data_IF_245137036360
#
_entry.id   IF_245137036360
#
_cell.length_a   1.000
_cell.length_b   1.000
_cell.length_c   1.000
_cell.angle_alpha   90.00
_cell.angle_beta   90.00
_cell.angle_gamma   90.00
#
_symmetry.space_group_name_H-M   'P 1'
#
loop_
_entity.id
_entity.type
_entity.pdbx_description
1 polymer ?
#
# COMPACT_ATOMS: atom_id res chain seq x y z
N UNK A 1 -23.59 11.35 -3.39
CA UNK A 1 -22.53 10.25 -3.72
C UNK A 1 -21.53 10.88 -4.33
N UNK A 2 -20.11 11.51 -4.01
CA UNK A 2 -19.29 11.95 -4.87
C UNK A 2 -18.23 11.05 -5.84
N UNK A 3 -18.72 11.41 -6.67
CA UNK A 3 -18.32 10.57 -8.31
C UNK A 3 -16.71 10.69 -8.42
N UNK A 4 -16.22 9.26 -8.43
CA UNK A 4 -14.80 8.80 -8.88
C UNK A 4 -14.88 10.13 -10.01
N UNK A 5 -13.14 10.62 -10.27
CA UNK A 5 -13.36 11.32 -10.90
C UNK A 5 -11.50 10.91 -11.87
N UNK A 6 -11.57 10.85 -13.63
CA UNK A 6 -10.49 10.14 -14.20
C UNK A 6 -9.56 11.58 -14.96
N UNK A 7 -8.74 11.92 -15.02
CA UNK A 7 -7.59 12.50 -15.45
C UNK A 7 -6.80 11.57 -16.20
N UNK A 8 -7.30 11.52 -17.52
CA UNK A 8 -6.09 11.01 -19.10
C UNK A 8 -6.22 12.16 -19.97
N UNK A 9 -4.70 12.18 -20.01
CA UNK A 9 -4.06 13.52 -21.09
C UNK A 9 -3.25 12.44 -21.60
N UNK A 10 -4.06 12.36 -23.28
CA UNK A 10 -3.67 11.23 -24.37
C UNK A 10 -2.83 12.15 -25.06
N UNK A 11 -3.04 13.44 -25.11
CA UNK A 11 -1.58 14.39 -25.80
C UNK A 11 -0.79 14.54 -25.50
N UNK A 12 0.72 13.98 -25.64
CA UNK A 12 1.89 13.54 -24.99
C UNK A 12 2.58 15.41 -25.01
N UNK A 13 1.97 16.14 -25.51
CA UNK A 13 2.67 17.69 -25.29
C UNK A 13 2.16 18.47 -24.18
N UNK A 14 0.86 18.35 -23.58
CA UNK A 14 0.19 18.21 -22.16
C UNK A 14 0.62 17.15 -21.02
N UNK A 15 0.91 16.28 -21.86
CA UNK A 15 1.55 14.89 -20.68
C UNK A 15 2.89 15.33 -20.19
N UNK A 16 3.41 16.38 -21.15
CA UNK A 16 5.25 16.82 -21.00
C UNK A 16 4.54 18.19 -19.64
N UNK A 17 3.60 18.91 -20.12
CA UNK A 17 3.46 20.29 -19.29
C UNK A 17 2.88 19.84 -17.73
N UNK A 18 1.91 18.98 -17.46
CA UNK A 18 1.74 18.35 -16.45
C UNK A 18 2.31 17.56 -15.73
N UNK A 19 3.01 16.88 -16.50
CA UNK A 19 4.80 16.30 -15.28
C UNK A 19 5.55 17.37 -15.14
N UNK A 20 6.16 18.58 -15.46
CA UNK A 20 7.02 19.63 -15.75
C UNK A 20 6.11 20.48 -14.47
N UNK A 21 4.60 20.49 -14.74
CA UNK A 21 3.99 21.56 -13.54
C UNK A 21 3.86 20.98 -11.92
N UNK A 22 3.68 19.38 -11.97
CA UNK A 22 4.17 18.99 -11.15
C UNK A 22 5.32 18.56 -10.32
N UNK A 23 6.16 18.54 -11.56
CA UNK A 23 7.70 18.60 -10.78
C UNK A 23 8.16 20.15 -9.79
N UNK A 24 7.88 21.08 -10.59
CA UNK A 24 7.85 22.21 -9.73
C UNK A 24 7.00 22.65 -8.43
N UNK A 25 5.94 22.20 -8.80
CA UNK A 25 5.29 21.82 -6.99
C UNK A 25 6.13 21.00 -6.52
N UNK A 26 6.13 20.04 -6.88
CA UNK A 26 7.09 19.04 -5.44
C UNK A 26 8.33 19.91 -5.13
N UNK A 27 9.58 20.62 -6.20
CA UNK A 27 10.37 21.45 -5.76
C UNK A 27 10.05 22.65 -4.82
N UNK A 28 8.76 23.28 -5.22
CA UNK A 28 8.23 24.03 -3.86
C UNK A 28 7.84 23.78 -2.79
N UNK A 29 7.33 22.76 -2.94
CA UNK A 29 7.18 21.63 -1.59
C UNK A 29 8.27 21.47 -0.48
N UNK A 30 9.16 20.75 -1.21
CA UNK A 30 10.35 20.53 -0.56
C UNK A 30 11.34 21.70 -0.03
N UNK A 31 11.42 22.82 -0.78
CA UNK A 31 11.74 23.95 -0.19
C UNK A 31 11.06 24.98 1.36
N UNK A 32 9.82 24.75 0.95
CA UNK A 32 9.13 24.58 1.91
C UNK A 32 9.60 23.88 3.50
N UNK A 33 9.40 22.43 3.00
CA UNK A 33 9.47 21.74 4.15
C UNK A 33 10.97 21.64 4.50
N UNK A 34 12.14 22.02 3.94
CA UNK A 34 13.49 22.22 4.18
C UNK A 34 13.70 23.24 5.21
N UNK A 35 12.91 24.58 5.33
CA UNK A 35 12.80 25.72 5.73
C UNK A 35 11.46 25.26 7.36
N UNK A 36 10.99 24.43 6.82
CA UNK A 36 10.27 24.09 8.37
C UNK A 36 10.90 22.47 9.03
N UNK A 37 12.14 22.04 8.24
CA UNK A 37 12.92 21.19 8.98
C UNK A 37 13.91 21.63 9.81
N UNK A 38 14.39 23.10 9.11
CA UNK A 38 15.28 24.40 9.66
C UNK A 38 14.59 24.79 11.24
N UNK A 39 13.02 25.31 11.10
CA UNK A 39 12.78 25.92 12.18
C UNK A 39 12.70 24.91 13.07
N UNK A 40 12.14 23.42 12.97
CA UNK A 40 12.18 22.19 13.84
C UNK A 40 13.66 22.28 14.69
N UNK A 41 14.68 22.33 14.11
CA UNK A 41 15.70 21.56 14.81
C UNK A 41 16.54 22.79 15.69
N UNK A 42 16.13 24.64 15.11
CA UNK A 42 16.27 25.62 16.07
C UNK A 42 15.22 26.16 17.21
N UNK A 43 14.04 25.42 17.44
CA UNK A 43 13.80 24.78 18.40
C UNK A 43 13.45 23.95 19.18
N UNK A 44 13.62 22.69 18.24
CA UNK A 44 13.74 21.55 19.33
C UNK A 44 14.45 21.94 20.67
N UNK A 45 16.44 22.03 21.00
CA UNK A 45 16.57 22.53 21.07
C UNK A 45 16.20 23.39 22.91
N UNK A 46 14.88 23.92 22.63
CA UNK A 46 14.51 24.79 23.33
C UNK A 46 13.33 24.14 23.47
N UNK A 47 12.62 22.86 23.31
CA UNK A 47 11.29 22.25 23.81
C UNK A 47 10.24 22.84 23.35
N UNK A 48 9.89 23.56 22.01
CA UNK A 48 9.01 24.35 21.33
C UNK A 48 9.16 23.92 19.95
N UNK A 49 8.94 22.82 19.61
CA UNK A 49 9.36 22.10 18.22
C UNK A 49 8.03 21.62 17.66
N UNK A 50 6.91 22.07 18.40
CA UNK A 50 5.60 21.31 18.02
C UNK A 50 4.83 22.02 17.58
N UNK A 51 4.94 23.29 16.92
CA UNK A 51 4.73 24.03 15.62
C UNK A 51 5.17 23.61 14.26
N UNK A 52 6.60 23.79 14.31
CA UNK A 52 7.07 23.08 13.18
C UNK A 52 6.61 22.02 12.49
N UNK A 53 6.79 20.66 13.88
CA UNK A 53 6.25 19.24 13.35
C UNK A 53 5.09 19.30 13.04
N UNK A 54 3.58 20.26 13.57
CA UNK A 54 2.62 20.62 13.01
C UNK A 54 2.13 20.83 11.85
N UNK A 55 3.15 21.82 11.26
CA UNK A 55 3.19 22.58 9.86
C UNK A 55 3.44 21.02 8.76
N UNK A 56 4.95 20.59 9.24
CA UNK A 56 5.06 19.26 8.65
C UNK A 56 4.56 18.05 8.49
N UNK A 57 3.83 17.66 9.28
CA UNK A 57 2.63 17.21 9.36
C UNK A 57 1.56 17.08 8.31
N UNK A 58 1.15 18.43 8.70
CA UNK A 58 -0.10 19.47 7.81
C UNK A 58 0.60 19.28 5.97
N UNK A 59 1.71 19.46 5.99
CA UNK A 59 2.34 19.38 4.47
C UNK A 59 2.18 18.53 4.06
N UNK A 60 2.86 17.42 4.64
CA UNK A 60 2.91 15.84 3.99
C UNK A 60 1.25 15.30 3.85
N UNK A 61 0.40 15.58 4.68
CA UNK A 61 -1.24 15.14 4.71
C UNK A 61 -2.01 16.05 3.55
N UNK A 62 -1.38 17.51 3.10
CA UNK A 62 -1.68 17.88 1.70
C UNK A 62 -1.16 17.23 0.41
N UNK A 63 0.14 16.75 0.53
CA UNK A 63 0.68 16.51 -0.54
C UNK A 63 0.35 14.89 -1.13
N UNK A 64 0.21 14.07 0.39
CA UNK A 64 -0.06 12.81 0.04
C UNK A 64 -1.72 12.69 -0.74
N UNK A 65 -2.51 13.84 -0.09
CA UNK A 65 -4.10 13.85 -0.98
C UNK A 65 -4.15 15.00 -2.10
N UNK A 66 -2.56 14.99 -2.54
CA UNK A 66 -2.35 15.69 -4.10
C UNK A 66 -2.41 15.22 -5.09
N UNK A 67 -2.87 15.71 -6.04
CA UNK A 67 -3.48 14.85 -7.84
C UNK A 67 -1.85 14.98 -8.20
N UNK A 68 -0.68 15.40 -7.49
CA UNK A 68 0.81 16.04 -7.77
C UNK A 68 1.75 14.41 -7.60
N UNK A 69 1.01 13.35 -6.86
CA UNK A 69 2.04 12.19 -6.92
C UNK A 69 1.03 10.76 -6.01
N UNK A 70 1.44 9.92 -6.56
CA UNK A 70 0.35 8.86 -6.31
C UNK A 70 0.98 8.03 -5.16
N UNK A 71 0.18 8.48 -3.88
CA UNK A 71 0.39 7.62 -2.34
C UNK A 71 1.00 6.18 -2.26
N UNK A 72 0.77 5.66 -3.75
CA UNK A 72 1.15 4.16 -3.17
C UNK A 72 2.34 3.85 -4.10
N UNK A 73 2.85 4.99 -5.73
CA UNK A 73 3.94 4.35 -6.28
C UNK A 73 4.89 5.32 -6.05
N UNK A 74 4.76 6.75 -5.61
CA UNK A 74 5.28 7.72 -5.80
C UNK A 74 5.93 8.65 -6.57
N UNK A 75 4.74 7.90 -8.08
CA UNK A 75 5.11 8.77 -9.16
C UNK A 75 4.04 9.84 -9.46
N UNK A 76 4.57 10.99 -10.11
CA UNK A 76 3.76 12.07 -10.46
C UNK A 76 3.35 12.23 -12.47
N UNK A 77 4.30 11.74 -12.67
CA UNK A 77 4.21 11.17 -14.26
C UNK A 77 2.72 10.66 -14.60
N UNK A 78 2.13 9.76 -13.79
CA UNK A 78 0.98 9.28 -14.19
C UNK A 78 -0.22 9.76 -14.46
N UNK A 79 -1.22 8.76 -15.25
CA UNK A 79 -2.75 9.72 -15.27
C UNK A 79 -3.51 9.11 -14.07
N UNK A 80 -4.27 10.07 -13.43
CA UNK A 80 -4.34 10.01 -12.24
C UNK A 80 -5.84 9.36 -11.94
N UNK A 81 -6.96 8.93 -10.96
CA UNK A 81 -8.19 8.57 -10.73
C UNK A 81 -8.09 8.96 -8.82
N UNK A 82 -9.56 10.01 -8.90
CA UNK A 82 -9.90 10.10 -7.32
C UNK A 82 -10.89 9.09 -6.86
N UNK A 83 -10.42 8.65 -5.87
CA UNK A 83 -11.09 7.20 -4.91
C UNK A 83 -12.16 7.78 -4.38
N UNK A 84 -13.15 7.66 -4.18
CA UNK A 84 -13.98 8.45 -3.16
C UNK A 84 -13.98 7.60 -1.56
N UNK A 85 -13.72 6.43 -1.99
CA UNK A 85 -13.68 5.56 -0.37
C UNK A 85 -12.45 6.12 0.53
N UNK A 86 -11.36 6.61 -0.12
CA UNK A 86 -10.08 7.09 0.54
C UNK A 86 -9.78 8.11 0.53
N UNK A 87 -10.83 8.95 -0.55
CA UNK A 87 -10.43 10.74 -0.62
C UNK A 87 -9.06 11.08 -1.16
N UNK A 88 -8.17 10.02 -1.52
CA UNK A 88 -7.15 10.03 -2.45
C UNK A 88 -7.27 9.91 -3.62
N UNK A 89 -5.97 10.67 -4.34
CA UNK A 89 -5.47 10.35 -5.79
C UNK A 89 -4.55 9.10 -5.97
N UNK A 90 -5.22 8.61 -6.70
CA UNK A 90 -4.15 7.03 -7.00
C UNK A 90 -3.74 7.24 -8.40
N UNK A 91 -2.77 6.87 -9.20
CA UNK A 91 -2.78 6.59 -10.67
C UNK A 91 -3.32 5.11 -10.81
N UNK A 92 -3.67 5.49 -12.07
CA UNK A 92 -4.49 4.54 -12.78
C UNK A 92 -4.35 3.02 -12.46
N UNK A 93 -2.79 2.91 -12.59
CA UNK A 93 -2.44 2.11 -12.58
C UNK A 93 -2.62 1.15 -11.23
N UNK A 94 -2.28 1.88 -10.25
CA UNK A 94 -2.40 1.13 -8.99
C UNK A 94 -4.15 1.26 -8.38
N UNK A 95 -4.71 2.22 -8.90
CA UNK A 95 -6.07 1.70 -8.37
C UNK A 95 -7.00 0.76 -9.62
N UNK A 96 -6.10 0.37 -10.23
CA UNK A 96 -6.75 -0.57 -11.28
C UNK A 96 -6.08 -2.30 -9.86
N UNK A 97 -4.92 -2.08 -10.06
CA UNK A 97 -4.71 -3.04 -9.04
C UNK A 97 -5.20 -3.22 -7.94
N UNK A 98 -5.77 -2.39 -7.16
CA UNK A 98 -6.48 -2.90 -5.92
C UNK A 98 -7.95 -3.00 -6.30
N UNK A 99 -8.30 -2.16 -7.51
CA UNK A 99 -9.84 -2.96 -7.60
C UNK A 99 -9.35 -4.58 -7.68
N UNK A 100 -8.81 -4.97 -8.72
CA UNK A 100 -8.36 -6.66 -9.06
C UNK A 100 -8.05 -7.36 -7.85
N UNK A 101 -7.47 -6.62 -6.70
CA UNK A 101 -7.45 -7.61 -5.22
C UNK A 101 -8.08 -7.43 -4.67
N UNK A 102 -8.84 -6.18 -4.58
CA UNK A 102 -10.38 -6.07 -3.66
C UNK A 102 -11.46 -7.48 -4.29
N UNK A 103 -11.58 -7.57 -6.04
CA UNK A 103 -12.46 -8.24 -6.41
C UNK A 103 -12.46 -10.18 -5.83
N UNK A 104 -10.84 -9.92 -6.18
CA UNK A 104 -10.07 -11.75 -5.57
C UNK A 104 -10.13 -11.63 -4.40
N UNK A 105 -10.36 -10.80 -2.93
CA UNK A 105 -10.58 -10.73 -2.22
C UNK A 105 -12.07 -11.38 -1.71
N UNK A 106 -13.15 -10.37 -2.43
CA UNK A 106 -14.87 -10.70 -1.81
C UNK A 106 -14.93 -11.86 -2.89
N UNK A 107 -14.60 -12.55 -4.54
CA UNK A 107 -14.51 -13.57 -4.61
C UNK A 107 -13.39 -14.99 -4.42
N UNK A 108 -13.03 -15.19 -2.99
CA UNK A 108 -11.91 -15.88 -2.72
C UNK A 108 -13.02 -17.11 -1.90
N UNK A 109 -13.21 -18.09 -2.68
CA UNK A 109 -13.92 -19.13 -1.91
C UNK A 109 -13.11 -20.02 -0.66
N UNK A 110 -13.13 -19.43 0.08
CA UNK A 110 -12.21 -19.54 1.28
C UNK A 110 -12.57 -18.43 2.35
N UNK A 111 -13.90 -19.20 3.47
CA UNK A 111 -14.02 -18.68 4.16
C UNK A 111 -12.91 -17.99 5.17
N UNK A 112 -13.32 -17.27 6.11
CA UNK A 112 -12.69 -16.62 7.12
C UNK A 112 -12.40 -17.46 8.38
N UNK A 113 -13.01 -18.59 8.65
CA UNK A 113 -12.96 -19.36 9.36
C UNK A 113 -11.86 -20.57 8.81
N UNK A 114 -11.89 -21.09 7.47
CA UNK A 114 -10.78 -21.93 6.96
C UNK A 114 -9.34 -20.83 6.84
N UNK A 115 -9.21 -19.32 6.60
CA UNK A 115 -8.69 -18.76 6.18
C UNK A 115 -7.59 -18.40 8.21
N UNK A 116 -8.12 -18.41 8.83
CA UNK A 116 -8.03 -18.37 10.59
C UNK A 116 -7.01 -19.74 10.45
N UNK A 117 -8.10 -20.82 10.64
CA UNK A 117 -7.57 -22.20 10.63
C UNK A 117 -6.21 -22.57 9.96
N UNK A 118 -6.31 -21.90 8.60
CA UNK A 118 -4.64 -21.99 7.89
C UNK A 118 -3.67 -21.32 8.63
N UNK A 119 -3.90 -20.01 9.05
CA UNK A 119 -2.98 -19.19 9.87
C UNK A 119 -2.47 -19.70 11.14
N UNK A 120 -3.10 -20.33 11.37
CA UNK A 120 -2.60 -20.62 13.19
C UNK A 120 -1.86 -22.66 12.74
N UNK A 121 -2.42 -23.21 12.02
CA UNK A 121 -1.64 -24.23 11.37
C UNK A 121 -0.50 -23.71 10.98
N UNK A 122 0.04 -22.64 10.46
CA UNK A 122 1.18 -22.23 9.82
C UNK A 122 2.19 -21.89 10.71
N UNK A 123 1.32 -20.66 11.26
CA UNK A 123 2.05 -20.19 12.56
C UNK A 123 2.96 -21.45 13.92
N UNK A 124 2.25 -22.95 13.92
CA UNK A 124 2.67 -23.82 14.66
C UNK A 124 3.48 -24.65 13.50
N UNK A 125 3.66 -24.61 12.25
CA UNK A 125 4.24 -25.40 11.51
C UNK A 125 5.95 -24.27 11.29
N UNK A 126 6.23 -23.44 11.13
CA UNK A 126 7.23 -22.75 10.81
C UNK A 126 7.87 -22.05 12.56
N UNK A 127 9.24 -22.22 12.40
CA UNK A 127 10.07 -20.91 13.17
C UNK A 127 10.04 -19.92 12.56
N UNK A 128 9.64 -18.56 13.15
CA UNK A 128 9.71 -17.25 12.21
C UNK A 128 11.06 -16.86 12.46
N UNK A 129 12.29 -16.95 11.42
CA UNK A 129 13.07 -16.45 11.07
C UNK A 129 13.42 -14.62 10.73
N UNK A 130 13.60 -13.89 12.06
CA UNK A 130 13.96 -12.44 11.47
C UNK A 130 15.41 -12.50 10.67
N UNK A 131 16.22 -13.55 10.54
CA UNK A 131 17.47 -13.20 9.71
C UNK A 131 17.29 -13.21 8.23
N UNK A 132 16.06 -13.47 7.92
CA UNK A 132 16.45 -13.29 5.72
C UNK A 132 16.79 -14.14 5.10
N UNK A 133 17.68 -15.12 5.67
CA UNK A 133 18.59 -15.80 5.07
C UNK A 133 17.83 -17.50 4.87
N UNK A 134 16.44 -17.87 4.89
CA UNK A 134 16.45 -19.07 5.35
C UNK A 134 14.93 -19.20 4.64
N UNK A 135 14.53 -18.84 4.04
CA UNK A 135 12.79 -18.83 3.71
C UNK A 135 12.84 -19.84 2.52
N UNK A 136 11.62 -20.72 3.21
CA UNK A 136 11.58 -21.91 2.29
C UNK A 136 10.67 -21.63 0.85
N UNK A 137 10.18 -20.69 0.81
CA UNK A 137 9.32 -19.90 0.01
C UNK A 137 7.41 -20.60 0.71
N UNK A 138 6.79 -21.17 0.07
CA UNK A 138 5.63 -21.63 0.09
C UNK A 138 5.25 -22.97 0.39
N UNK A 139 6.40 -23.72 1.30
CA UNK A 139 6.25 -25.21 1.30
C UNK A 139 5.41 -25.57 2.55
N UNK A 140 5.45 -25.48 3.77
CA UNK A 140 4.46 -25.39 4.61
C UNK A 140 2.91 -25.19 4.70
N UNK A 141 2.58 -23.54 3.85
CA UNK A 141 1.76 -23.33 3.63
C UNK A 141 0.68 -24.31 2.73
N UNK A 142 1.78 -24.81 1.21
CA UNK A 142 0.84 -25.60 0.20
C UNK A 142 0.41 -27.30 1.15
N UNK A 143 1.67 -27.23 1.93
CA UNK A 143 1.19 -28.60 2.42
C UNK A 143 0.18 -28.62 3.48
N UNK A 144 -0.62 -27.34 4.36
CA UNK A 144 -1.52 -27.25 5.15
C UNK A 144 -2.43 -27.29 4.19
N UNK A 145 -2.86 -26.43 3.30
CA UNK A 145 -3.89 -26.31 2.55
C UNK A 145 -4.49 -27.56 1.77
N UNK A 146 -3.60 -27.99 1.26
CA UNK A 146 -3.55 -29.66 0.97
C UNK A 146 -4.19 -30.63 1.57
N UNK A 147 -3.61 -30.43 2.82
CA UNK A 147 -4.48 -30.96 3.70
C UNK A 147 -6.20 -30.66 4.62
N UNK A 148 -5.92 -29.30 4.60
CA UNK A 148 -7.03 -28.94 4.18
C UNK A 148 -7.97 -29.20 3.50
N UNK A 149 -7.68 -29.78 2.41
CA UNK A 149 -8.73 -30.08 0.89
C UNK A 149 -8.89 -28.83 0.37
N UNK A 150 -8.51 -27.84 0.59
CA UNK A 150 -8.72 -26.35 -0.39
C UNK A 150 -8.13 -26.75 -1.88
N UNK A 151 -8.74 -26.77 -2.84
CA UNK A 151 -8.59 -26.85 -4.45
C UNK A 151 -7.35 -26.07 -4.85
N UNK A 152 -7.11 -26.24 -6.18
CA UNK A 152 -5.41 -25.86 -5.88
C UNK A 152 -5.68 -24.39 -6.93
N UNK A 153 -6.43 -23.90 -7.18
CA UNK A 153 -7.50 -22.51 -8.19
C UNK A 153 -7.66 -21.54 -6.64
N UNK A 154 -8.60 -22.05 -5.49
CA UNK A 154 -8.30 -21.79 -4.54
C UNK A 154 -7.02 -20.94 -3.54
N UNK A 155 -5.99 -21.95 -3.59
CA UNK A 155 -4.48 -21.87 -3.48
C UNK A 155 -3.87 -20.76 -3.65
N UNK A 156 -4.00 -20.83 -4.95
CA UNK A 156 -3.57 -20.24 -6.34
C UNK A 156 -4.04 -18.23 -5.78
N UNK A 157 -5.10 -18.23 -5.85
CA UNK A 157 -6.02 -16.94 -6.01
C UNK A 157 -5.27 -16.38 -4.47
N UNK A 158 -5.50 -17.47 -3.45
CA UNK A 158 -4.57 -17.07 -2.26
C UNK A 158 -3.66 -16.62 -2.19
N UNK A 159 -3.02 -17.43 -2.81
CA UNK A 159 -0.88 -16.89 -2.84
C UNK A 159 -0.94 -15.55 -3.71
N UNK A 160 -1.90 -15.25 -4.59
CA UNK A 160 -1.96 -13.88 -5.38
C UNK A 160 -2.18 -13.16 -3.94
N UNK A 161 -3.42 -12.62 -3.61
CA UNK A 161 -3.69 -12.39 -2.49
C UNK A 161 -2.68 -12.07 -1.38
N UNK A 162 -2.21 -12.87 -0.74
CA UNK A 162 -0.88 -12.84 0.10
C UNK A 162 0.01 -12.12 -0.60
N UNK A 163 0.58 -12.52 -1.28
CA UNK A 163 1.94 -11.73 -2.14
C UNK A 163 1.69 -10.37 -2.49
N UNK A 164 0.67 -9.83 -2.58
CA UNK A 164 -0.05 -8.42 -3.22
C UNK A 164 0.12 -7.80 -1.42
N UNK A 165 -0.23 -8.40 -0.36
CA UNK A 165 -0.04 -8.25 1.03
C UNK A 165 1.36 -7.99 1.77
N UNK A 166 2.27 -8.67 0.48
CA UNK A 166 3.77 -8.60 1.02
C UNK A 166 3.95 -9.78 1.81
N UNK A 167 3.36 -10.89 1.58
CA UNK A 167 3.39 -12.44 2.04
C UNK A 167 4.17 -13.15 0.85
N UNK A 168 5.51 -13.18 0.60
CA UNK A 168 6.43 -13.59 -0.50
C UNK A 168 6.75 -15.30 -0.16
N UNK A 169 6.47 -15.55 1.27
CA UNK A 169 6.95 -16.86 1.76
C UNK A 169 6.02 -16.93 3.00
N UNK A 170 6.17 -18.48 3.88
CA UNK A 170 5.41 -18.94 4.83
C UNK A 170 6.01 -17.13 6.02
N UNK A 171 7.17 -17.00 6.03
CA UNK A 171 7.11 -16.39 7.48
C UNK A 171 6.77 -14.95 6.96
N UNK A 172 6.75 -14.47 5.91
CA UNK A 172 6.22 -13.06 5.01
C UNK A 172 4.67 -13.17 5.19
N UNK A 173 3.62 -14.45 5.14
CA UNK A 173 2.50 -14.55 5.28
C UNK A 173 2.12 -14.27 6.45
N UNK A 174 2.88 -15.01 7.55
CA UNK A 174 2.80 -14.33 9.23
C UNK A 174 3.10 -13.06 9.28
N UNK A 175 4.34 -12.17 9.48
CA UNK A 175 4.88 -11.04 9.69
C UNK A 175 4.18 -10.24 8.61
N UNK A 176 3.70 -10.06 7.45
CA UNK A 176 3.21 -9.00 6.59
C UNK A 176 1.75 -8.91 6.37
N UNK A 177 1.32 -10.13 5.54
CA UNK A 177 -0.21 -10.55 5.01
C UNK A 177 -0.86 -10.70 6.07
N UNK A 178 -0.72 -11.47 7.00
CA UNK A 178 -1.65 -11.71 8.08
C UNK A 178 -2.80 -10.80 8.36
N UNK A 179 -2.15 -10.02 9.36
CA UNK A 179 -2.95 -8.65 9.62
C UNK A 179 -3.95 -7.95 8.77
N UNK A 180 -3.41 -7.52 7.57
CA UNK A 180 -3.85 -7.31 6.21
C UNK A 180 -5.45 -7.90 5.78
N UNK A 181 -4.88 -9.34 5.48
CA UNK A 181 -5.85 -10.06 5.27
C UNK A 181 -7.25 -10.16 6.56
N UNK A 182 -7.04 -10.17 8.33
CA UNK A 182 -7.76 -10.06 8.83
C UNK A 182 -8.88 -8.65 9.21
N UNK A 183 -7.64 -7.48 8.87
CA UNK A 183 -8.35 -6.15 9.45
C UNK A 183 -9.44 -5.90 8.18
N UNK A 184 -9.37 -6.54 6.77
CA UNK A 184 -11.20 -6.49 6.17
C UNK A 184 -10.98 -4.56 5.27
N UNK A 185 -9.83 -3.96 5.77
CA UNK A 185 -9.92 -2.87 5.30
C UNK A 185 -8.30 -1.85 5.34
N UNK A 186 -8.04 -1.08 5.03
CA UNK A 186 -7.29 -0.22 5.02
C UNK A 186 -5.51 -0.15 4.43
N UNK A 187 -5.43 -0.19 3.05
CA UNK A 187 -4.59 1.42 2.69
C UNK A 187 -5.12 2.57 2.36
#
# INVERSE_FOLDING_TARGET
MKKQRVIIIKNPRLRRVRNELRSLWKSWLDDIENSLWDEFWDTAGRGDSSEASRKLSELHLLETKSICTCIHCGRSDKDMIYTCDWEQWLCIECNSKRVYFNNLRNGLEMGKSELNEFLVRLEKSIKINHGGSKCNGYKNSKKILNKMGIAEEIQKNLYELLHYYGGHCDCDILINASLRMAEGNLI
#
